data_IF_836829123852
#
_entry.id   IF_836829123852
#
_cell.length_a   1.000
_cell.length_b   1.000
_cell.length_c   1.000
_cell.angle_alpha   90.00
_cell.angle_beta   90.00
_cell.angle_gamma   90.00
#
_symmetry.space_group_name_H-M   'P 1'
#
loop_
_entity.id
_entity.type
_entity.pdbx_description
1 polymer ?
#
# COMPACT_ATOMS: atom_id res chain seq x y z
N UNK A 1 11.62 -5.41 4.94
CA UNK A 1 11.71 -4.22 4.86
C UNK A 1 11.06 -4.10 6.23
N UNK A 2 11.59 -3.43 7.15
CA UNK A 2 11.24 -2.75 8.41
C UNK A 2 10.91 -1.28 8.39
N UNK A 3 10.22 -0.95 9.51
CA UNK A 3 9.17 0.53 9.00
C UNK A 3 10.61 1.74 8.68
N UNK A 4 11.80 1.64 9.08
CA UNK A 4 12.83 2.75 8.93
C UNK A 4 13.10 2.13 6.92
N UNK A 5 13.15 1.56 6.50
CA UNK A 5 12.97 0.79 5.36
C UNK A 5 12.25 0.98 4.43
N UNK A 6 10.91 1.07 5.06
CA UNK A 6 9.53 1.41 4.37
C UNK A 6 9.64 3.14 3.95
N UNK A 7 10.09 3.75 4.87
CA UNK A 7 10.25 5.50 5.07
C UNK A 7 11.29 5.85 4.27
N UNK A 8 12.85 4.84 3.79
CA UNK A 8 13.20 5.47 3.18
C UNK A 8 12.74 5.27 1.57
N UNK A 9 12.56 3.73 1.35
CA UNK A 9 12.02 3.37 -0.10
C UNK A 9 11.53 4.34 -0.63
N UNK A 10 9.72 4.60 0.51
CA UNK A 10 9.01 5.64 -0.04
C UNK A 10 9.42 6.74 -0.33
N UNK A 11 10.51 7.79 -0.29
CA UNK A 11 11.35 9.05 -0.19
C UNK A 11 11.72 8.68 -1.25
N UNK A 12 12.44 7.45 -1.91
CA UNK A 12 13.51 7.07 -2.43
C UNK A 12 12.44 6.84 -3.86
N UNK A 13 11.81 6.99 -3.80
CA UNK A 13 9.99 5.90 -5.06
C UNK A 13 9.40 7.67 -5.10
N UNK A 14 9.19 8.28 -4.62
CA UNK A 14 8.66 9.60 -4.58
C UNK A 14 9.07 10.69 -5.37
N UNK A 15 10.90 9.94 -4.64
CA UNK A 15 11.94 10.99 -5.92
C UNK A 15 12.37 10.98 -7.09
N UNK A 16 11.89 9.42 -7.75
CA UNK A 16 12.64 8.96 -8.77
C UNK A 16 11.28 9.20 -9.85
N UNK A 17 10.01 9.43 -9.15
CA UNK A 17 8.51 9.35 -10.18
C UNK A 17 8.32 10.66 -10.03
N UNK A 18 9.20 11.72 -9.60
CA UNK A 18 8.90 13.18 -9.13
C UNK A 18 7.27 13.55 -9.18
N UNK A 19 6.68 12.85 -8.27
CA UNK A 19 5.50 13.22 -7.76
C UNK A 19 5.26 13.88 -6.14
N UNK A 20 4.08 14.65 -6.12
CA UNK A 20 4.31 14.64 -4.86
C UNK A 20 3.82 14.01 -3.53
N UNK A 21 4.33 13.59 -2.67
CA UNK A 21 4.37 12.40 -1.68
C UNK A 21 2.86 12.35 -1.36
N UNK A 22 1.93 13.46 -1.40
CA UNK A 22 0.27 12.61 -0.96
C UNK A 22 -0.18 11.98 -2.14
N UNK A 23 0.31 12.03 -3.30
CA UNK A 23 -0.48 11.27 -4.50
C UNK A 23 0.73 9.72 -4.75
N UNK A 24 1.37 9.57 -3.77
CA UNK A 24 1.80 8.30 -3.85
C UNK A 24 1.69 7.53 -2.80
N UNK A 25 0.51 6.43 -2.51
CA UNK A 25 0.14 5.87 -0.86
C UNK A 25 0.22 4.33 -0.90
N UNK A 26 1.02 4.05 -0.30
CA UNK A 26 1.26 2.65 0.57
C UNK A 26 0.25 1.75 0.71
N UNK A 27 0.25 0.67 0.02
CA UNK A 27 -0.94 -0.47 0.65
C UNK A 27 -0.28 -0.99 1.36
N UNK A 28 -0.97 -2.31 1.32
CA UNK A 28 -0.73 -3.90 1.68
C UNK A 28 0.23 -3.86 2.95
N UNK A 29 0.94 -4.61 3.07
CA UNK A 29 2.30 -4.93 3.77
C UNK A 29 3.13 -3.91 4.31
N UNK A 30 3.15 -2.69 3.38
CA UNK A 30 4.38 -1.43 3.45
C UNK A 30 2.69 -0.65 4.74
N UNK A 31 2.05 -0.37 4.38
CA UNK A 31 0.95 0.33 4.59
C UNK A 31 1.10 -0.57 6.27
N UNK A 32 1.08 -1.66 6.70
CA UNK A 32 0.50 -2.20 7.76
C UNK A 32 1.69 -2.09 8.70
N UNK A 33 2.81 -2.10 7.91
CA UNK A 33 4.13 -1.98 8.86
C UNK A 33 4.35 -0.25 9.32
N UNK A 34 3.92 0.27 8.74
CA UNK A 34 3.66 1.78 9.13
C UNK A 34 2.64 1.83 10.10
N UNK A 35 1.42 1.54 10.24
CA UNK A 35 0.87 1.39 11.01
C UNK A 35 1.11 0.30 12.15
N UNK A 36 2.15 0.04 12.39
CA UNK A 36 2.54 -1.05 13.46
C UNK A 36 1.75 -2.18 13.94
N UNK A 37 0.77 -2.70 12.51
CA UNK A 37 0.24 -4.10 12.60
C UNK A 37 1.55 -5.18 12.37
N UNK A 38 2.55 -5.21 11.70
CA UNK A 38 3.39 -5.92 11.37
C UNK A 38 5.02 -5.57 11.66
N UNK A 39 5.55 -6.16 11.74
CA UNK A 39 7.13 -5.63 12.25
C UNK A 39 8.16 -5.65 10.93
N UNK A 40 7.45 -5.94 9.42
CA UNK A 40 8.38 -5.98 8.34
C UNK A 40 7.39 -6.62 7.44
N UNK A 41 7.89 -6.34 6.42
CA UNK A 41 7.12 -6.80 4.75
C UNK A 41 8.58 -6.77 3.45
N UNK A 42 8.27 -7.97 2.87
CA UNK A 42 9.11 -8.18 1.43
C UNK A 42 9.07 -7.42 0.63
N UNK A 43 7.93 -6.51 0.21
CA UNK A 43 7.80 -5.34 -0.75
C UNK A 43 7.49 -4.23 -0.19
N UNK A 44 7.40 -3.33 -1.58
CA UNK A 44 6.56 -1.84 -0.75
C UNK A 44 5.52 -2.14 -2.16
N UNK A 45 4.05 -2.36 -2.07
CA UNK A 45 2.89 -1.91 -3.00
C UNK A 45 2.47 -0.38 -2.45
N UNK A 46 2.61 -0.05 -3.71
CA UNK A 46 2.31 1.99 -3.69
C UNK A 46 1.28 1.88 -4.81
N UNK A 47 0.49 2.78 -5.00
CA UNK A 47 -0.50 3.11 -5.65
C UNK A 47 -0.26 4.63 -6.22
N UNK A 48 -0.27 4.85 -7.45
CA UNK A 48 0.40 6.35 -7.96
C UNK A 48 -1.36 6.74 -9.36
N UNK A 49 -1.09 7.60 -9.59
CA UNK A 49 -2.10 8.20 -10.27
C UNK A 49 -1.51 7.74 -11.74
N UNK A 50 -2.99 7.81 -12.63
CA UNK A 50 -3.30 6.94 -13.69
C UNK A 50 -2.09 7.32 -14.83
N UNK A 51 -1.60 8.75 -14.85
CA UNK A 51 -0.69 9.36 -15.99
C UNK A 51 0.90 9.13 -14.89
N UNK A 52 1.23 8.69 -14.08
CA UNK A 52 2.23 8.83 -13.32
C UNK A 52 2.58 6.80 -13.58
N UNK A 53 1.51 6.17 -13.38
CA UNK A 53 1.54 4.60 -13.76
C UNK A 53 2.29 4.76 -15.10
N UNK A 54 1.15 5.34 -16.14
CA UNK A 54 1.76 5.07 -17.54
C UNK A 54 2.99 5.32 -18.03
N UNK A 55 3.52 6.86 -17.13
CA UNK A 55 5.14 7.47 -17.61
C UNK A 55 5.86 5.91 -17.00
N UNK A 56 5.82 5.66 -15.87
CA UNK A 56 6.49 4.42 -15.40
C UNK A 56 6.64 3.18 -15.97
N UNK A 57 5.28 3.05 -16.96
CA UNK A 57 5.47 1.37 -17.62
C UNK A 57 6.19 1.89 -18.62
N UNK A 58 5.75 3.27 -19.42
CA UNK A 58 6.78 3.54 -20.88
C UNK A 58 8.36 3.47 -20.27
N UNK A 59 8.68 4.61 -19.42
CA UNK A 59 10.12 4.76 -19.26
C UNK A 59 11.36 3.85 -19.17
N UNK A 60 10.50 2.43 -18.06
CA UNK A 60 11.13 1.62 -17.79
C UNK A 60 10.68 -0.20 -18.62
N UNK A 61 9.63 0.34 -20.09
CA UNK A 61 9.11 -0.75 -20.79
C UNK A 61 8.76 -2.13 -19.75
N UNK A 62 7.92 -1.49 -18.74
CA UNK A 62 7.26 -2.38 -17.70
C UNK A 62 5.95 -3.44 -18.60
N UNK A 63 5.72 -4.04 -18.08
CA UNK A 63 4.60 -5.22 -18.75
C UNK A 63 3.27 -5.48 -17.48
N UNK A 64 2.50 -4.66 -17.86
CA UNK A 64 1.08 -4.78 -16.99
C UNK A 64 0.81 -6.24 -16.74
N UNK A 65 0.59 -6.83 -15.44
CA UNK A 65 -0.14 -7.56 -14.76
C UNK A 65 -1.64 -7.77 -15.33
N UNK A 66 -2.25 -7.61 -15.97
CA UNK A 66 -3.99 -6.82 -15.89
C UNK A 66 -4.77 -8.05 -15.20
N UNK A 67 -4.26 -9.37 -14.53
CA UNK A 67 -4.78 -10.11 -13.86
C UNK A 67 -4.85 -10.10 -12.28
N UNK A 68 -4.06 -9.29 -12.11
CA UNK A 68 -3.89 -8.33 -10.63
C UNK A 68 -3.97 -7.05 -10.64
N UNK A 69 -4.60 -6.39 -10.89
CA UNK A 69 -5.29 -5.04 -10.46
C UNK A 69 -4.14 -4.38 -11.29
N UNK A 70 -4.07 -4.11 -12.47
CA UNK A 70 -3.08 -3.67 -12.96
C UNK A 70 -1.43 -3.62 -12.73
N UNK A 71 -1.45 -4.04 -11.69
CA UNK A 71 -0.17 -4.59 -11.12
C UNK A 71 1.38 -3.92 -12.20
N UNK A 72 2.14 -3.32 -11.79
CA UNK A 72 3.38 -3.92 -12.58
C UNK A 72 4.43 -3.53 -11.54
N UNK A 73 5.41 -4.07 -11.72
CA UNK A 73 6.60 -4.20 -10.96
C UNK A 73 7.98 -3.69 -11.34
N UNK A 74 7.77 -2.44 -10.62
CA UNK A 74 8.83 -1.22 -11.17
C UNK A 74 10.22 -1.33 -10.78
N UNK A 75 10.46 -2.32 -9.12
CA UNK A 75 11.85 -2.66 -9.12
C UNK A 75 11.80 -3.90 -8.45
N UNK A 76 12.95 -4.90 -7.88
CA UNK A 76 13.01 -5.65 -7.36
C UNK A 76 11.91 -5.88 -5.96
N UNK A 77 11.43 -4.87 -5.52
CA UNK A 77 10.94 -4.83 -4.62
C UNK A 77 9.28 -4.17 -4.32
N UNK A 78 9.57 -3.61 -5.54
CA UNK A 78 8.40 -2.04 -5.35
C UNK A 78 7.61 -2.43 -6.77
N UNK A 79 6.19 -2.74 -6.52
CA UNK A 79 5.16 -2.98 -7.35
C UNK A 79 4.11 -1.63 -7.29
N UNK A 80 3.91 -1.31 -8.42
CA UNK A 80 3.04 -0.18 -8.96
C UNK A 80 2.27 -0.79 -9.00
N UNK A 81 0.89 0.21 -8.79
CA UNK A 81 -0.81 0.23 -8.75
C UNK A 81 -1.24 0.86 -9.31
N UNK A 82 -2.38 1.57 -9.74
CA UNK A 82 -3.10 2.74 -10.03
C UNK A 82 -4.26 3.40 -8.87
N UNK A 83 -3.93 4.49 -8.27
CA UNK A 83 -4.45 5.05 -6.97
C UNK A 83 -6.06 5.39 -7.45
N UNK A 84 -6.69 4.75 -6.11
CA UNK A 84 -8.42 4.90 -6.14
C UNK A 84 -8.24 6.15 -5.53
N UNK A 85 -8.30 7.96 -5.96
CA UNK A 85 -8.75 8.63 -5.55
C UNK A 85 -9.84 9.17 -4.64
N UNK A 86 -10.88 7.78 -4.90
CA UNK A 86 -12.13 7.93 -3.48
C UNK A 86 -11.45 7.74 -2.55
N UNK A 87 -10.75 6.88 -1.80
CA UNK A 87 -10.14 6.19 -0.76
C UNK A 87 -9.98 7.12 0.05
N UNK A 88 -9.82 7.00 1.14
CA UNK A 88 -9.09 7.42 2.51
C UNK A 88 -7.58 7.24 2.56
N UNK A 89 -6.79 8.09 2.84
CA UNK A 89 -5.12 8.34 3.44
C UNK A 89 -5.13 8.93 4.95
N UNK A 90 -4.08 8.65 5.41
CA UNK A 90 -3.37 8.98 6.27
C UNK A 90 -1.51 8.95 6.21
N UNK A 91 -1.62 10.33 6.99
CA UNK A 91 0.00 10.37 6.96
C UNK A 91 0.62 9.95 8.00
N UNK A 92 1.42 9.19 8.17
CA UNK A 92 2.45 8.86 9.24
C UNK A 92 4.09 9.02 8.97
N UNK A 93 4.63 9.29 9.68
CA UNK A 93 5.91 10.26 9.79
C UNK A 93 6.55 10.38 8.31
N UNK A 94 5.38 11.12 7.62
CA UNK A 94 5.66 11.66 6.52
C UNK A 94 5.59 10.91 4.85
N UNK A 95 4.72 9.65 5.49
CA UNK A 95 4.65 8.47 4.41
C UNK A 95 3.08 8.16 4.44
N UNK A 96 2.84 8.54 3.13
CA UNK A 96 1.05 8.53 2.43
C UNK A 96 0.82 7.34 2.74
N UNK A 97 -0.43 6.61 3.53
CA UNK A 97 -0.49 5.01 3.28
C UNK A 97 -2.52 5.14 3.24
N UNK A 98 -2.99 4.16 2.56
CA UNK A 98 -4.51 4.25 2.87
C UNK A 98 -4.73 4.24 4.19
N UNK A 99 -6.05 4.76 4.63
CA UNK A 99 -6.60 4.67 6.02
C UNK A 99 -6.74 3.28 6.53
N UNK A 100 -6.57 3.02 7.96
CA UNK A 100 -7.17 1.58 8.63
C UNK A 100 -8.10 0.99 8.37
N UNK A 101 -9.40 1.86 7.88
CA UNK A 101 -10.57 1.87 7.20
C UNK A 101 -10.29 1.18 6.11
N UNK A 102 -10.05 2.20 5.17
CA UNK A 102 -9.46 1.43 3.33
C UNK A 102 -8.54 0.14 3.82
N UNK A 103 -7.66 -0.19 4.93
CA UNK A 103 -6.70 -1.61 4.61
C UNK A 103 -7.85 -2.78 5.43
N UNK A 104 -8.56 -2.31 6.35
CA UNK A 104 -9.39 -3.36 6.88
C UNK A 104 -10.88 -3.63 6.13
N UNK A 105 -10.88 -2.83 4.76
CA UNK A 105 -12.02 -3.15 3.55
C UNK A 105 -11.17 -4.27 2.83
N UNK A 106 -10.39 -3.82 2.48
CA UNK A 106 -9.39 -4.55 1.37
C UNK A 106 -8.60 -6.17 2.06
N UNK A 107 -8.07 -5.96 3.22
CA UNK A 107 -8.18 -7.30 4.18
C UNK A 107 -9.67 -8.39 4.07
N UNK A 108 -10.59 -7.84 4.41
CA UNK A 108 -11.75 -8.63 4.77
C UNK A 108 -12.12 -8.63 3.19
N UNK A 109 -11.71 -8.55 2.11
CA UNK A 109 -11.84 -8.72 0.91
C UNK A 109 -11.17 -10.05 0.42
N UNK A 110 -9.62 -9.65 0.76
CA UNK A 110 -8.50 -10.64 0.57
C UNK A 110 -9.00 -12.06 1.24
N UNK A 111 -9.30 -11.85 2.38
CA UNK A 111 -9.54 -13.46 3.20
C UNK A 111 -10.71 -13.85 3.14
N UNK A 112 -11.58 -13.39 2.00
CA UNK A 112 -12.45 -14.11 1.05
C UNK A 112 -12.70 -14.73 0.33
N UNK A 113 -11.02 -14.36 -0.68
CA UNK A 113 -10.70 -15.49 -1.89
C UNK A 113 -10.16 -16.57 -1.49
N UNK A 114 -10.33 -17.40 -2.69
CA UNK A 114 -10.42 -19.02 -2.29
C UNK A 114 -9.11 -18.81 -2.99
N UNK A 115 -8.63 -20.19 -2.63
CA UNK A 115 -7.07 -20.17 -2.23
C UNK A 115 -5.99 -19.20 -2.04
N UNK A 116 -6.23 -18.83 -1.24
CA UNK A 116 -5.84 -17.96 -0.49
C UNK A 116 -4.38 -18.88 0.77
N UNK A 117 -3.41 -18.64 0.68
CA UNK A 117 -2.41 -19.22 1.38
C UNK A 117 -2.86 -19.39 3.30
N UNK A 118 -2.95 -20.49 3.60
CA UNK A 118 -3.43 -20.66 4.99
C UNK A 118 -2.42 -19.50 5.80
N UNK A 119 -0.93 -19.92 5.58
CA UNK A 119 -0.14 -18.43 6.50
C UNK A 119 -0.47 -17.16 6.58
N UNK A 120 -1.07 -16.77 4.91
CA UNK A 120 -1.47 -15.21 4.90
C UNK A 120 -2.85 -15.11 5.42
N UNK A 121 -4.13 -16.19 5.58
CA UNK A 121 -4.93 -16.41 5.99
C UNK A 121 -5.21 -15.90 7.12
N UNK A 122 -4.17 -16.61 8.21
CA UNK A 122 -4.05 -16.25 9.81
C UNK A 122 -3.52 -15.02 10.12
N UNK A 123 -2.51 -14.32 9.36
CA UNK A 123 -2.07 -12.90 9.45
C UNK A 123 -2.93 -11.81 9.23
N UNK A 124 -4.23 -12.65 8.11
CA UNK A 124 -5.16 -11.18 7.62
C UNK A 124 -6.01 -11.35 8.89
N UNK A 125 -6.49 -12.47 9.69
CA UNK A 125 -7.15 -12.63 10.85
C UNK A 125 -6.54 -11.21 12.18
N UNK A 126 -5.42 -11.84 12.02
CA UNK A 126 -4.51 -10.85 12.99
C UNK A 126 -4.92 -9.21 13.11
N UNK A 127 -4.56 -8.68 11.84
CA UNK A 127 -4.18 -7.50 11.20
C UNK A 127 -5.34 -7.28 11.26
N UNK A 128 -7.01 -8.13 11.34
CA UNK A 128 -8.17 -7.31 10.43
C UNK A 128 -8.68 -6.80 12.30
N UNK A 129 -8.27 -7.76 13.21
CA UNK A 129 -8.27 -7.84 14.64
C UNK A 129 -8.14 -5.98 15.29
N UNK A 130 -6.58 -5.85 14.56
CA UNK A 130 -5.99 -4.88 15.06
C UNK A 130 -6.56 -3.58 14.30
N UNK A 131 -6.87 -3.93 13.27
CA UNK A 131 -7.25 -2.95 12.20
C UNK A 131 -9.15 -2.22 12.65
N UNK A 132 -9.66 -3.28 13.03
CA UNK A 132 -11.46 -2.91 13.59
C UNK A 132 -10.68 -1.79 15.39
N UNK A 133 -9.99 -2.50 15.61
CA UNK A 133 -9.52 -1.37 17.12
C UNK A 133 -8.73 0.08 16.21
N UNK A 134 -8.15 0.09 15.40
CA UNK A 134 -7.70 1.48 14.97
C UNK A 134 -8.74 1.91 14.76
N UNK A 135 -9.76 1.56 13.73
CA UNK A 135 -11.42 2.34 13.37
C UNK A 135 -11.86 3.14 14.18
N UNK A 136 -12.29 2.32 15.34
CA UNK A 136 -13.20 2.82 16.62
C UNK A 136 -12.45 3.87 17.39
N UNK A 137 -10.75 3.66 17.68
CA UNK A 137 -9.94 4.95 18.24
C UNK A 137 -8.96 5.04 17.55
N UNK A 138 -8.96 5.93 16.28
CA UNK A 138 -8.27 6.54 15.34
C UNK A 138 -7.38 7.48 15.92
N UNK A 139 -5.33 6.97 15.38
CA UNK A 139 -4.39 7.68 15.94
C UNK A 139 -4.21 9.14 14.88
N UNK A 140 -4.64 8.65 13.62
CA UNK A 140 -4.39 8.74 12.77
C UNK A 140 -5.35 10.19 11.88
N UNK A 141 -5.16 11.04 11.50
CA UNK A 141 -6.19 11.95 10.67
C UNK A 141 -5.97 11.68 9.10
N UNK A 142 -7.20 10.81 8.83
CA UNK A 142 -7.55 10.66 7.43
C UNK A 142 -8.19 11.87 6.48
N UNK A 143 -7.97 11.94 5.41
CA UNK A 143 -8.53 12.40 4.21
C UNK A 143 -8.55 11.76 3.04
N UNK A 144 -9.33 12.56 1.81
CA UNK A 144 -9.56 11.76 0.88
C UNK A 144 -8.06 12.39 0.34
N UNK A 145 -7.81 11.34 -1.02
CA UNK A 145 -6.71 11.95 -1.78
C UNK A 145 -6.89 12.78 -3.02
#
# INVERSE_FOLDING_TARGET
MRKEDVIVQYHQLVSELGESAHHVVLSAGAAAVMMGLRDETDDLDADVLPGVFKWACTAKKLIVEENVNDRVTYSEKVDLHILDEDRGVVCIEGVWVYSPRELLNQKRHLSRMENRPYGKMVRDQIEITLLEELVKTPKFTARAV
#
